data_IF_551909783237
#
_entry.id   IF_551909783237
#
_cell.length_a   1.000
_cell.length_b   1.000
_cell.length_c   1.000
_cell.angle_alpha   90.00
_cell.angle_beta   90.00
_cell.angle_gamma   90.00
#
_symmetry.space_group_name_H-M   'P 1'
#
loop_
_entity.id
_entity.type
_entity.pdbx_description
1 polymer ?
#
# COMPACT_ATOMS: atom_id res chain seq x y z
N UNK A 1 -15.51 -13.50 5.46
CA UNK A 1 -15.59 -12.75 3.86
C UNK A 1 -14.14 -12.08 3.02
N UNK A 2 -13.49 -11.81 2.49
CA UNK A 2 -12.34 -11.18 1.68
C UNK A 2 -13.18 -9.93 2.08
N UNK A 3 -12.29 -9.17 2.82
CA UNK A 3 -12.61 -7.39 3.00
C UNK A 3 -12.41 -6.67 1.71
N UNK A 4 -13.44 -6.17 1.22
CA UNK A 4 -13.94 -5.39 -0.18
C UNK A 4 -13.33 -4.29 -0.34
N UNK A 5 -12.67 -3.59 -0.72
CA UNK A 5 -12.46 -1.94 -0.83
C UNK A 5 -13.96 -1.06 -1.15
N UNK A 6 -14.22 -0.28 -0.18
CA UNK A 6 -15.79 0.48 -0.10
C UNK A 6 -15.25 1.63 -0.79
N UNK A 7 -13.96 1.72 -1.17
CA UNK A 7 -13.32 3.46 -1.84
C UNK A 7 -13.44 3.01 -3.27
N UNK A 8 -14.22 3.78 -4.34
CA UNK A 8 -13.72 3.81 -5.89
C UNK A 8 -12.68 3.46 -6.56
N UNK A 9 -11.79 2.52 -6.80
CA UNK A 9 -10.68 3.04 -7.91
C UNK A 9 -10.67 4.11 -8.83
N UNK A 10 -10.50 5.53 -8.55
CA UNK A 10 -10.95 6.52 -8.76
C UNK A 10 -9.53 7.60 -9.24
N UNK A 11 -9.15 8.39 -10.01
CA UNK A 11 -8.17 9.56 -10.46
C UNK A 11 -8.10 10.16 -8.87
N UNK A 12 -8.81 10.20 -8.54
CA UNK A 12 -9.06 10.88 -6.93
C UNK A 12 -8.47 10.76 -5.65
N UNK A 13 -9.05 8.94 -5.87
CA UNK A 13 -8.91 8.35 -4.88
C UNK A 13 -7.15 7.63 -5.01
N UNK A 14 -6.61 7.21 -5.99
CA UNK A 14 -5.57 7.71 -6.57
C UNK A 14 -4.41 8.60 -6.25
N UNK A 15 -4.47 9.62 -6.41
CA UNK A 15 -3.72 10.93 -6.00
C UNK A 15 -3.52 11.43 -4.88
N UNK A 16 -5.20 10.98 -4.10
CA UNK A 16 -4.83 11.35 -2.43
C UNK A 16 -4.08 9.76 -1.96
N UNK A 17 -4.44 8.48 -2.44
CA UNK A 17 -3.26 7.57 -1.79
C UNK A 17 -1.44 7.90 -2.46
N UNK A 18 -1.21 8.22 -3.41
CA UNK A 18 -0.36 8.98 -3.76
C UNK A 18 0.48 9.98 -2.38
N UNK A 19 -0.12 10.91 -2.53
CA UNK A 19 -0.01 11.96 -1.86
C UNK A 19 0.29 10.98 -0.35
N UNK A 20 -0.65 10.53 0.06
CA UNK A 20 -0.36 9.99 2.18
C UNK A 20 0.80 9.03 1.64
N UNK A 21 1.17 8.33 0.44
CA UNK A 21 1.80 7.11 0.18
C UNK A 21 3.56 8.18 0.10
N UNK A 22 3.49 8.89 -0.75
CA UNK A 22 4.65 9.73 -0.05
C UNK A 22 5.17 10.62 1.05
N UNK A 23 4.28 10.64 1.80
CA UNK A 23 4.07 11.17 3.42
C UNK A 23 4.91 10.13 4.51
N UNK A 24 3.95 8.80 4.51
CA UNK A 24 4.71 7.70 5.45
C UNK A 24 5.39 6.75 5.05
N UNK A 25 4.76 6.05 3.57
CA UNK A 25 5.12 4.87 3.07
C UNK A 25 7.06 5.45 2.28
N UNK A 26 6.64 6.25 1.28
CA UNK A 26 7.91 6.15 0.67
C UNK A 26 9.64 5.70 1.47
N UNK A 27 8.87 6.70 2.80
CA UNK A 27 10.55 6.35 3.22
C UNK A 27 10.91 5.18 3.56
N UNK A 28 9.99 3.92 3.29
CA UNK A 28 10.85 2.45 3.34
C UNK A 28 10.56 1.71 1.90
N UNK A 29 9.36 2.06 1.36
CA UNK A 29 9.32 1.54 -0.05
C UNK A 29 9.80 2.25 -1.19
N UNK A 30 10.50 3.52 -1.33
CA UNK A 30 10.83 4.36 -1.86
C UNK A 30 9.94 4.87 -2.69
N UNK A 31 9.58 6.18 -3.77
CA UNK A 31 8.64 6.66 -4.11
C UNK A 31 7.54 6.21 -5.41
N UNK A 32 8.45 4.69 -6.06
CA UNK A 32 7.61 3.95 -6.80
C UNK A 32 6.89 3.03 -6.56
N UNK A 33 7.53 2.49 -4.91
CA UNK A 33 7.32 1.49 -4.58
C UNK A 33 8.10 -0.05 -4.60
N UNK A 34 9.25 0.34 -5.46
CA UNK A 34 10.02 -0.41 -5.53
C UNK A 34 10.88 -1.17 -4.64
N UNK A 35 11.01 -0.64 -3.27
CA UNK A 35 11.47 -0.54 -1.98
C UNK A 35 12.84 0.11 -2.08
N UNK A 36 13.67 0.06 -1.01
CA UNK A 36 15.22 0.94 -1.07
C UNK A 36 14.87 2.21 -0.70
N UNK A 37 13.86 2.77 0.57
CA UNK A 37 13.94 3.96 0.77
C UNK A 37 15.17 4.46 1.95
N UNK A 38 14.84 5.97 2.07
CA UNK A 38 15.97 6.12 3.03
C UNK A 38 16.33 5.69 4.14
N UNK A 39 15.50 5.12 4.84
CA UNK A 39 14.99 4.46 6.36
C UNK A 39 15.65 2.95 6.03
N UNK A 40 15.54 2.34 4.72
CA UNK A 40 15.69 0.58 4.21
C UNK A 40 17.36 0.27 4.98
N UNK A 41 18.32 1.56 5.02
CA UNK A 41 19.43 0.53 5.52
C UNK A 41 19.39 0.21 6.90
N UNK A 42 18.63 0.87 7.91
CA UNK A 42 18.48 0.57 9.25
C UNK A 42 17.17 -0.50 9.65
N UNK A 43 16.65 -1.35 8.34
CA UNK A 43 15.42 -1.68 8.61
C UNK A 43 15.54 -2.87 7.81
N UNK A 44 15.09 -4.02 7.98
CA UNK A 44 14.76 -5.00 6.80
C UNK A 44 14.22 -4.25 5.90
N UNK A 45 14.68 -4.85 4.41
CA UNK A 45 14.34 -4.12 3.00
C UNK A 45 12.69 -4.27 3.26
N UNK A 46 12.43 -3.22 2.59
CA UNK A 46 10.90 -3.36 1.93
C UNK A 46 10.75 -4.02 0.85
N UNK A 47 9.38 -4.87 0.83
CA UNK A 47 9.79 -5.62 -0.73
C UNK A 47 9.38 -4.53 -1.98
N UNK A 48 9.92 -4.97 -2.99
CA UNK A 48 8.97 -4.31 -4.00
C UNK A 48 7.82 -4.26 -4.56
N UNK A 49 6.75 -4.23 -4.39
CA UNK A 49 5.34 -3.67 -4.07
C UNK A 49 5.01 -4.14 -5.54
N UNK A 50 5.81 -3.87 -6.45
CA UNK A 50 5.57 -4.85 -8.43
C UNK A 50 5.85 -6.16 -8.05
N UNK A 51 6.50 -6.71 -7.52
CA UNK A 51 7.11 -8.06 -7.61
C UNK A 51 5.60 -9.00 -7.40
N UNK A 52 5.98 -10.01 -7.98
CA UNK A 52 4.75 -10.82 -8.68
C UNK A 52 3.88 -11.29 -7.17
N UNK A 53 4.64 -11.47 -6.29
CA UNK A 53 4.46 -12.57 -5.10
C UNK A 53 3.00 -11.37 -3.95
N UNK A 54 3.86 -9.89 -4.21
CA UNK A 54 2.97 -9.04 -3.45
C UNK A 54 1.87 -8.60 -3.96
N UNK A 55 1.88 -8.17 -5.89
CA UNK A 55 0.50 -8.51 -6.56
C UNK A 55 -0.25 -9.39 -6.84
N UNK A 56 0.26 -10.55 -6.49
CA UNK A 56 -0.86 -11.50 -6.12
C UNK A 56 -1.44 -11.32 -4.87
N UNK A 57 -0.99 -10.81 -3.67
CA UNK A 57 -1.63 -10.56 -2.50
C UNK A 57 -3.14 -9.86 -2.20
N UNK A 58 -4.40 -10.36 -1.97
CA UNK A 58 -5.30 -9.51 -1.96
C UNK A 58 -5.52 -8.55 -1.69
N UNK A 59 -6.11 -7.36 -1.70
CA UNK A 59 -6.93 -5.81 -1.40
C UNK A 59 -7.08 -5.71 0.05
N UNK A 60 -7.57 -6.77 0.46
CA UNK A 60 -7.72 -7.17 2.01
C UNK A 60 -6.12 -7.34 3.15
N UNK A 61 -5.49 -7.94 2.19
CA UNK A 61 -4.49 -8.39 2.64
C UNK A 61 -3.49 -7.23 2.52
N UNK A 62 -3.40 -6.27 1.73
CA UNK A 62 -2.71 -5.30 1.68
C UNK A 62 -3.20 -3.84 2.44
N UNK A 63 -4.49 -3.84 2.56
CA UNK A 63 -5.30 -2.91 3.68
C UNK A 63 -4.96 -3.75 4.78
N UNK A 64 -5.01 -4.50 5.31
CA UNK A 64 -4.42 -5.08 6.75
C UNK A 64 -3.31 -5.05 7.05
N UNK A 65 -2.31 -5.37 6.02
CA UNK A 65 -0.86 -5.08 6.24
C UNK A 65 -0.92 -3.45 6.79
N UNK A 66 -1.25 -2.50 6.02
CA UNK A 66 -1.11 -0.89 6.24
C UNK A 66 -1.42 -0.71 7.89
N UNK A 67 -3.27 -1.70 8.46
CA UNK A 67 -3.44 -1.13 9.33
C UNK A 67 -3.09 -1.63 10.63
N UNK A 68 -2.49 -3.17 10.38
CA UNK A 68 -1.70 -4.12 11.67
C UNK A 68 -0.55 -4.12 11.35
N UNK A 69 0.26 -3.22 10.57
CA UNK A 69 1.52 -3.89 10.20
C UNK A 69 1.84 -5.14 9.91
N UNK A 70 3.32 -5.21 10.21
CA UNK A 70 3.77 -6.61 10.36
C UNK A 70 4.97 -6.93 10.86
N UNK A 71 6.06 -8.05 10.24
CA UNK A 71 7.00 -8.24 11.49
C UNK A 71 8.00 -7.31 11.48
N UNK A 72 8.31 -6.31 10.15
CA UNK A 72 9.42 -5.54 10.36
C UNK A 72 8.43 -3.72 9.59
N UNK A 73 7.21 -3.93 9.45
CA UNK A 73 6.30 -2.61 9.01
C UNK A 73 5.45 -2.26 10.18
N UNK A 74 5.26 -1.10 10.47
CA UNK A 74 4.80 -0.66 11.75
C UNK A 74 3.19 -0.40 11.36
N UNK A 75 2.43 -0.20 11.97
CA UNK A 75 0.76 0.10 11.94
C UNK A 75 0.69 1.35 11.49
N UNK A 76 0.14 1.38 10.86
CA UNK A 76 -0.17 3.29 10.03
C UNK A 76 -1.25 3.61 10.99
N UNK A 77 -1.88 2.86 11.35
CA UNK A 77 -3.33 3.12 11.61
C UNK A 77 -3.98 4.61 12.22
N UNK A 78 -2.99 4.77 13.08
CA UNK A 78 -2.75 5.97 13.78
C UNK A 78 -2.61 7.17 12.80
N UNK A 79 -3.99 7.99 12.78
CA UNK A 79 -3.71 9.44 12.02
C UNK A 79 -4.33 8.80 10.50
N UNK A 80 -4.21 7.74 10.09
CA UNK A 80 -4.64 7.14 9.34
C UNK A 80 -6.10 6.87 8.58
N UNK A 81 -7.11 7.70 8.62
CA UNK A 81 -8.89 6.95 8.75
C UNK A 81 -8.88 5.44 7.72
N UNK A 82 -10.22 5.30 7.85
CA UNK A 82 -9.99 3.50 6.77
C UNK A 82 -9.95 3.74 5.59
N UNK A 83 -10.88 5.20 4.84
CA UNK A 83 -10.64 5.20 3.78
C UNK A 83 -9.92 5.81 3.17
N UNK A 84 -8.76 6.59 3.97
CA UNK A 84 -7.27 6.94 3.74
C UNK A 84 -6.23 5.52 3.04
N UNK A 85 -6.43 4.75 4.26
CA UNK A 85 -6.01 3.55 3.96
C UNK A 85 -6.30 2.82 2.64
N UNK A 86 -7.59 2.40 2.27
CA UNK A 86 -7.98 2.21 1.21
C UNK A 86 -7.42 3.10 -0.28
N UNK A 87 -7.69 4.48 -0.24
CA UNK A 87 -7.28 5.39 -0.99
C UNK A 87 -5.48 4.89 -1.21
N UNK A 88 -4.85 4.60 -0.27
CA UNK A 88 -3.47 3.94 -0.50
C UNK A 88 -3.58 2.43 -0.91
N UNK A 89 -4.35 1.69 -0.48
CA UNK A 89 -4.33 0.36 -1.43
C UNK A 89 -4.59 0.47 -2.86
N UNK A 90 -5.83 1.46 -3.27
CA UNK A 90 -5.60 1.86 -4.87
C UNK A 90 -4.49 2.43 -5.06
N UNK A 91 -3.58 3.58 -4.47
CA UNK A 91 -2.46 3.41 -5.54
C UNK A 91 -1.44 3.02 -5.46
N UNK A 92 -1.16 1.79 -4.33
CA UNK A 92 -0.53 0.82 -4.66
C UNK A 92 -0.85 -0.36 -5.66
N UNK A 93 -2.66 -0.65 -6.16
CA UNK A 93 -2.72 -1.32 -7.11
C UNK A 93 -2.59 -0.75 -8.27
N UNK A 94 -2.58 1.11 -8.24
CA UNK A 94 -2.29 1.70 -9.69
C UNK A 94 -0.76 1.22 -9.99
N UNK A 95 0.30 1.50 -8.89
CA UNK A 95 2.00 1.15 -9.11
C UNK A 95 1.83 -0.42 -9.66
N UNK A 96 1.80 -1.51 -9.44
CA UNK A 96 1.28 -2.96 -9.83
C UNK A 96 0.61 -2.99 -11.34
N UNK A 97 -0.14 -1.94 -11.82
CA UNK A 97 -0.98 -1.58 -13.10
C UNK A 97 -1.96 -2.56 -12.88
N UNK A 98 -2.64 -2.86 -12.03
CA UNK A 98 -3.99 -3.87 -12.02
C UNK A 98 -4.64 -2.81 -11.04
N UNK A 99 -5.75 -3.23 -11.37
CA UNK A 99 -7.39 -2.70 -10.82
C UNK A 99 -7.44 -3.59 -9.30
N UNK A 100 -8.05 -2.77 -8.04
CA UNK A 100 -8.84 -3.67 -7.26
C UNK A 100 -9.46 -4.70 -7.78
N UNK A 101 -9.87 -5.79 -6.72
CA UNK A 101 -10.62 -6.83 -7.19
C UNK A 101 -10.16 -7.53 -8.70
N UNK A 102 -9.01 -7.35 -9.00
CA UNK A 102 -8.71 -8.34 -10.18
C UNK A 102 -7.76 -9.47 -9.91
N UNK A 103 -8.01 -9.86 -8.45
CA UNK A 103 -7.08 -11.27 -8.15
C UNK A 103 -8.04 -12.11 -8.14
N UNK A 104 -7.83 -12.72 -9.27
CA UNK A 104 -8.12 -14.26 -8.88
C UNK A 104 -7.59 -15.15 -7.67
#
# INVERSE_FOLDING_TARGET
EPLRDPVPFTPASIAHGKALFAQRCACCHGPEGQGGGPVSKFFPPAPDLAYVTIRARSDGYIFGTITFGGRAMPSQAEGLPEADRWDLVNFVRHLQGVAPGGGR
#
